data_IF_479547769045
#
_entry.id   IF_479547769045
#
_cell.length_a   1.000
_cell.length_b   1.000
_cell.length_c   1.000
_cell.angle_alpha   90.00
_cell.angle_beta   90.00
_cell.angle_gamma   90.00
#
_symmetry.space_group_name_H-M   'P 1'
#
loop_
_entity.id
_entity.type
_entity.pdbx_description
1 polymer ?
#
# COMPACT_ATOMS: atom_id res chain seq x y z
N UNK A 1 7.56 -5.90 -15.98
CA UNK A 1 6.24 -5.73 -15.73
C UNK A 1 5.51 -6.91 -17.08
N UNK A 2 6.09 -7.01 -18.05
CA UNK A 2 5.83 -7.97 -19.29
C UNK A 2 6.13 -9.31 -18.78
N UNK A 3 7.27 -9.49 -18.15
CA UNK A 3 7.62 -10.81 -17.77
C UNK A 3 6.53 -11.84 -16.87
N UNK A 4 6.27 -11.03 -15.68
CA UNK A 4 5.35 -10.88 -14.99
C UNK A 4 4.12 -11.57 -15.47
N UNK A 5 3.39 -10.84 -16.43
CA UNK A 5 1.83 -10.56 -17.11
C UNK A 5 2.01 -12.11 -17.82
N UNK A 6 3.15 -12.43 -18.43
CA UNK A 6 3.74 -14.18 -19.21
C UNK A 6 3.33 -14.94 -18.49
N UNK A 7 3.94 -15.13 -17.48
CA UNK A 7 4.44 -16.11 -16.69
C UNK A 7 3.34 -16.33 -15.18
N UNK A 8 2.57 -15.17 -15.38
CA UNK A 8 1.00 -15.52 -15.00
C UNK A 8 -0.32 -15.64 -15.88
N UNK A 9 0.16 -15.41 -16.91
CA UNK A 9 -1.08 -15.67 -17.56
C UNK A 9 -2.37 -14.27 -17.93
N UNK A 10 -1.61 -13.17 -17.35
CA UNK A 10 -1.99 -11.89 -17.43
C UNK A 10 -1.97 -11.40 -18.82
N UNK A 11 -3.20 -10.66 -18.69
CA UNK A 11 -3.26 -9.41 -20.49
C UNK A 11 -2.13 -8.76 -20.29
N UNK A 12 -1.80 -7.88 -21.41
CA UNK A 12 -0.77 -6.74 -21.16
C UNK A 12 -1.54 -5.41 -20.00
N UNK A 13 -0.64 -5.17 -19.31
CA UNK A 13 -1.16 -3.94 -18.13
C UNK A 13 -1.27 -2.90 -19.35
N UNK A 14 -2.38 -2.08 -18.10
CA UNK A 14 -2.22 -0.46 -18.97
C UNK A 14 -1.78 0.08 -17.60
N UNK A 15 -0.82 0.72 -17.88
CA UNK A 15 0.62 1.59 -17.16
C UNK A 15 1.04 2.79 -17.29
N UNK A 16 0.84 3.63 -17.08
CA UNK A 16 0.88 5.27 -17.08
C UNK A 16 2.03 5.28 -16.17
N UNK A 17 3.10 5.94 -16.38
CA UNK A 17 3.80 7.00 -15.24
C UNK A 17 3.72 8.18 -14.93
N UNK A 18 3.31 8.81 -14.41
CA UNK A 18 3.93 10.46 -13.67
C UNK A 18 4.74 10.21 -12.91
N UNK A 19 6.19 10.64 -13.68
CA UNK A 19 7.33 10.87 -13.13
C UNK A 19 7.85 12.49 -12.09
N UNK A 20 7.52 12.33 -11.03
CA UNK A 20 7.87 13.87 -10.54
C UNK A 20 9.32 13.86 -9.84
N UNK A 21 10.04 12.84 -10.05
CA UNK A 21 11.27 12.61 -9.44
C UNK A 21 12.61 13.00 -10.08
N UNK A 22 11.99 12.80 -11.79
CA UNK A 22 13.22 12.85 -12.91
C UNK A 22 14.10 12.26 -12.94
N UNK A 23 15.35 12.66 -13.11
CA UNK A 23 16.37 10.97 -13.24
C UNK A 23 16.64 10.46 -12.20
N UNK A 24 16.14 10.86 -10.42
CA UNK A 24 16.48 10.57 -9.37
C UNK A 24 16.15 8.88 -9.35
N UNK A 25 17.67 7.82 -8.85
CA UNK A 25 16.87 6.37 -8.30
C UNK A 25 16.52 5.94 -7.64
N UNK A 26 16.24 5.03 -6.83
CA UNK A 26 15.66 4.43 -5.45
C UNK A 26 15.86 3.19 -5.71
N UNK A 27 16.65 2.24 -5.62
CA UNK A 27 16.89 0.51 -5.31
C UNK A 27 15.45 0.08 -4.34
N UNK A 28 15.51 0.34 -3.61
CA UNK A 28 15.16 0.18 -2.35
C UNK A 28 12.82 0.56 -3.02
N UNK A 29 13.03 1.64 -3.34
CA UNK A 29 11.26 2.05 -4.00
C UNK A 29 11.07 1.66 -5.78
N UNK A 30 12.16 1.31 -6.27
CA UNK A 30 12.41 0.19 -7.79
C UNK A 30 11.46 -0.89 -7.25
N UNK A 31 11.95 -1.86 -6.10
CA UNK A 31 11.80 -3.11 -5.46
C UNK A 31 10.28 -2.96 -5.23
N UNK A 32 9.77 -1.53 -3.98
CA UNK A 32 8.51 -1.51 -3.85
C UNK A 32 7.62 -1.30 -5.51
N UNK A 33 7.67 -0.58 -5.82
CA UNK A 33 7.09 -0.03 -7.20
C UNK A 33 6.74 -1.46 -7.76
N UNK A 34 7.74 -2.19 -8.44
CA UNK A 34 7.23 -3.07 -8.77
C UNK A 34 6.40 -4.62 -8.62
N UNK A 35 6.55 -4.67 -7.03
CA UNK A 35 5.63 -5.00 -6.10
C UNK A 35 4.14 -4.49 -6.55
N UNK A 36 4.03 -3.66 -6.07
CA UNK A 36 2.73 -2.64 -6.17
C UNK A 36 1.63 -2.71 -7.48
N UNK A 37 2.47 -2.08 -8.49
CA UNK A 37 2.14 -2.18 -9.80
C UNK A 37 1.76 -4.02 -10.38
N UNK A 38 2.47 -4.93 -10.16
CA UNK A 38 2.52 -6.55 -10.30
C UNK A 38 1.14 -7.08 -9.90
N UNK A 39 1.26 -6.78 -8.58
CA UNK A 39 0.48 -7.10 -7.62
C UNK A 39 -1.42 -6.35 -7.50
N UNK A 40 -1.66 -5.13 -7.69
CA UNK A 40 -2.67 -4.30 -8.55
C UNK A 40 -2.98 -5.08 -9.64
N UNK A 41 -2.07 -5.32 -10.69
CA UNK A 41 -2.70 -5.91 -12.49
C UNK A 41 -2.84 -7.23 -11.67
N UNK A 42 -2.27 -7.95 -10.80
CA UNK A 42 -2.65 -9.42 -11.21
C UNK A 42 -3.90 -9.71 -10.35
N UNK A 43 -4.95 -8.79 -9.56
CA UNK A 43 -5.80 -8.60 -8.82
C UNK A 43 -6.72 -8.42 -9.60
N UNK A 44 -6.51 -6.88 -10.26
CA UNK A 44 -7.72 -6.38 -10.82
C UNK A 44 -7.13 -6.09 -12.52
N UNK A 45 -6.94 -6.96 -13.49
CA UNK A 45 -6.60 -7.27 -14.88
C UNK A 45 -6.57 -6.30 -15.73
N UNK A 46 -8.19 -6.06 -15.33
CA UNK A 46 -8.57 -5.05 -15.94
C UNK A 46 -8.71 -3.20 -16.05
N UNK A 47 -8.01 -3.06 -14.83
CA UNK A 47 -7.67 -1.81 -14.19
C UNK A 47 -6.47 -1.05 -14.73
N UNK A 48 -6.75 0.07 -15.19
CA UNK A 48 -6.15 1.02 -15.50
C UNK A 48 -4.67 1.55 -14.47
N UNK A 49 -3.44 1.31 -14.53
CA UNK A 49 -2.65 1.85 -13.46
C UNK A 49 -2.06 3.07 -13.47
N UNK A 50 -2.25 4.14 -12.89
CA UNK A 50 -1.09 4.96 -12.68
C UNK A 50 -0.10 5.12 -11.61
N UNK A 51 0.92 5.16 -11.94
CA UNK A 51 2.57 5.12 -10.97
C UNK A 51 2.58 6.45 -11.01
N UNK A 52 2.57 6.73 -9.69
CA UNK A 52 2.92 8.22 -9.68
C UNK A 52 4.42 8.37 -8.64
N UNK A 53 5.53 8.65 -9.29
CA UNK A 53 6.69 8.77 -8.82
C UNK A 53 7.09 9.69 -7.95
N UNK A 54 6.89 9.82 -6.49
CA UNK A 54 7.20 11.28 -5.89
C UNK A 54 9.02 11.90 -6.37
N UNK A 55 9.18 13.09 -6.10
CA UNK A 55 10.03 13.35 -6.28
C UNK A 55 11.64 13.35 -5.07
N UNK A 56 11.29 12.87 -3.68
CA UNK A 56 11.92 11.53 -2.76
C UNK A 56 11.01 11.05 -2.00
N UNK A 57 11.87 10.57 -1.03
CA UNK A 57 11.44 9.23 0.25
C UNK A 57 10.94 10.38 1.26
N UNK A 58 10.76 12.14 1.09
CA UNK A 58 10.21 12.79 2.51
C UNK A 58 8.62 12.87 2.22
N UNK A 59 8.54 12.61 3.47
CA UNK A 59 7.23 12.83 3.65
C UNK A 59 6.59 13.88 2.90
N UNK A 60 6.95 15.00 2.84
CA UNK A 60 6.47 16.46 1.89
C UNK A 60 6.29 16.09 0.66
N UNK A 61 7.00 15.10 -0.16
CA UNK A 61 7.20 14.76 -1.29
C UNK A 61 6.19 13.20 -1.39
N UNK A 62 6.64 12.43 -0.91
CA UNK A 62 5.08 11.58 -1.04
C UNK A 62 3.65 11.98 -1.07
N UNK A 63 3.52 12.59 0.02
CA UNK A 63 2.20 13.53 0.27
C UNK A 63 1.85 14.14 -0.78
N UNK A 64 2.70 15.14 -1.58
CA UNK A 64 2.59 16.10 -2.32
C UNK A 64 2.07 14.99 -3.75
N UNK A 65 3.07 13.57 -3.71
CA UNK A 65 2.13 13.16 -4.84
C UNK A 65 1.43 12.48 -4.77
N UNK A 66 0.56 11.98 -3.57
CA UNK A 66 -0.77 11.72 -3.40
C UNK A 66 -1.79 12.54 -4.06
N UNK A 67 -1.56 13.66 -3.27
CA UNK A 67 -2.05 15.07 -4.14
C UNK A 67 -2.48 15.19 -5.59
N UNK A 68 -1.11 14.46 -6.08
CA UNK A 68 -1.14 14.69 -7.65
C UNK A 68 -1.84 13.44 -8.54
N UNK A 69 -1.93 12.11 -7.41
CA UNK A 69 -2.40 11.09 -7.96
C UNK A 69 -4.09 11.09 -7.71
N UNK A 70 -4.44 11.44 -6.64
CA UNK A 70 -5.74 12.25 -5.98
C UNK A 70 -6.83 12.63 -7.15
N UNK A 71 -6.01 14.15 -7.72
CA UNK A 71 -6.50 14.98 -8.69
C UNK A 71 -6.24 14.44 -10.17
N UNK A 72 -6.00 13.01 -10.42
CA UNK A 72 -5.92 12.66 -11.75
C UNK A 72 -7.08 12.28 -12.12
N UNK A 73 -7.79 12.36 -13.55
CA UNK A 73 -8.63 12.15 -14.30
C UNK A 73 -8.74 10.76 -14.01
N UNK A 74 -10.68 10.15 -13.53
CA UNK A 74 -10.82 8.93 -13.74
C UNK A 74 -10.26 7.97 -12.85
N UNK A 75 -9.01 8.20 -12.31
CA UNK A 75 -8.75 8.01 -10.36
C UNK A 75 -10.14 7.86 -9.44
N UNK A 76 -10.20 6.53 -8.92
CA UNK A 76 -10.88 5.83 -7.57
C UNK A 76 -10.33 5.62 -6.49
N UNK A 77 -9.06 5.26 -6.65
CA UNK A 77 -8.29 4.01 -5.61
C UNK A 77 -6.75 4.67 -5.47
N UNK A 78 -6.58 5.51 -4.64
CA UNK A 78 -5.19 5.82 -4.55
C UNK A 78 -4.38 4.71 -3.36
N UNK A 79 -3.23 3.78 -3.91
CA UNK A 79 -2.71 3.01 -3.02
C UNK A 79 -1.44 3.37 -2.46
N UNK A 80 -1.18 3.83 -1.44
CA UNK A 80 0.12 3.94 -0.73
C UNK A 80 0.60 3.05 0.57
N UNK A 81 1.71 2.71 -0.30
CA UNK A 81 2.74 1.32 0.17
C UNK A 81 3.74 2.55 1.24
N UNK A 82 3.65 3.10 1.88
CA UNK A 82 4.54 3.61 2.73
C UNK A 82 3.53 4.28 4.32
N UNK A 83 4.41 4.64 5.14
CA UNK A 83 4.08 4.95 6.58
C UNK A 83 5.39 5.91 7.02
N UNK A 84 4.46 6.62 8.08
CA UNK A 84 5.53 7.63 8.90
C UNK A 84 4.79 7.24 10.49
N UNK A 85 5.86 7.36 11.21
CA UNK A 85 5.61 7.54 13.22
C UNK A 85 5.19 8.92 12.92
N UNK A 86 3.67 8.78 13.38
CA UNK A 86 2.39 9.58 13.81
C UNK A 86 3.32 10.40 14.89
N UNK A 87 3.02 11.92 14.23
CA UNK A 87 3.23 12.91 14.96
C UNK A 87 2.11 14.31 15.56
N UNK A 88 2.03 15.54 16.23
CA UNK A 88 1.33 15.96 16.59
C UNK A 88 1.27 17.09 15.60
N UNK A 89 -0.04 17.39 14.93
CA UNK A 89 -0.23 18.51 13.97
C UNK A 89 -0.74 17.49 12.27
N UNK A 90 -0.43 15.93 12.53
CA UNK A 90 -0.15 15.63 10.92
C UNK A 90 -1.80 15.45 10.72
N UNK A 91 -2.64 15.57 11.23
CA UNK A 91 -4.44 15.64 10.83
C UNK A 91 -4.71 16.95 10.04
N UNK A 92 -3.37 17.89 9.44
CA UNK A 92 -3.62 19.09 8.73
C UNK A 92 -3.35 18.09 7.00
N UNK A 93 -2.97 17.43 7.10
CA UNK A 93 -3.00 16.21 5.78
C UNK A 93 -3.92 15.46 5.81
N UNK A 94 -4.83 15.51 6.63
CA UNK A 94 -6.48 14.62 6.64
C UNK A 94 -6.87 14.79 5.00
N UNK A 95 -6.86 16.16 5.16
CA UNK A 95 -7.67 16.65 3.60
C UNK A 95 -7.36 16.19 2.29
N UNK A 96 -5.78 15.96 2.32
CA UNK A 96 -5.38 15.58 1.22
C UNK A 96 -6.04 13.94 0.75
N UNK A 97 -6.58 12.81 1.94
CA UNK A 97 -6.83 11.86 2.19
C UNK A 97 -9.18 12.06 1.56
N UNK A 98 -9.52 12.68 1.25
CA UNK A 98 -10.96 13.13 0.55
C UNK A 98 -10.88 13.27 -1.07
N UNK A 99 -11.90 13.05 -1.48
CA UNK A 99 -12.61 12.90 -2.89
C UNK A 99 -12.85 14.73 -3.16
N UNK A 100 -11.48 14.87 -4.47
CA UNK A 100 -11.42 16.03 -5.11
C UNK A 100 -12.91 16.36 -5.44
N UNK A 101 -13.19 17.83 -5.38
CA UNK A 101 -14.72 18.38 -6.00
C UNK A 101 -14.30 18.25 -7.46
N UNK A 102 -15.58 17.29 -7.86
CA UNK A 102 -16.04 17.26 -9.33
C UNK A 102 -15.02 15.99 -9.88
N UNK A 103 -14.41 15.15 -8.83
CA UNK A 103 -14.47 13.71 -9.03
C UNK A 103 -15.72 12.71 -8.18
N UNK A 104 -15.76 11.62 -9.20
CA UNK A 104 -15.97 10.65 -8.41
C UNK A 104 -15.26 9.66 -7.45
N UNK A 105 -16.11 9.28 -6.42
CA UNK A 105 -15.11 8.95 -5.18
C UNK A 105 -14.29 8.39 -4.92
N UNK A 106 -13.06 8.80 -4.53
CA UNK A 106 -11.50 7.94 -4.51
C UNK A 106 -11.61 7.74 -2.65
N UNK A 107 -11.12 6.26 -2.94
CA UNK A 107 -10.45 5.33 -2.34
C UNK A 107 -9.71 5.58 -1.62
N UNK A 108 -8.64 6.28 -0.69
CA UNK A 108 -7.32 5.76 -0.14
C UNK A 108 -7.05 4.42 0.75
N UNK A 109 -6.32 3.89 0.23
CA UNK A 109 -5.45 2.92 0.96
C UNK A 109 -4.66 2.90 1.23
N UNK A 110 -4.04 2.22 2.42
CA UNK A 110 -2.36 2.62 2.96
C UNK A 110 -1.78 1.47 3.78
N UNK A 111 -0.98 0.89 3.81
CA UNK A 111 -0.10 -0.59 4.83
C UNK A 111 0.17 0.05 5.96
N UNK A 112 0.03 -0.71 6.37
CA UNK A 112 -0.35 -0.24 8.75
C UNK A 112 0.88 0.12 8.87
N UNK A 113 1.80 -0.67 8.32
CA UNK A 113 3.21 -0.96 8.96
C UNK A 113 3.72 -2.17 9.24
N UNK A 114 5.04 -2.31 9.40
CA UNK A 114 6.00 -3.74 9.33
C UNK A 114 7.29 -3.43 10.82
N UNK A 115 6.30 -2.74 11.95
CA UNK A 115 7.00 -3.16 13.21
C UNK A 115 6.45 -3.57 14.08
N UNK A 116 5.59 -4.63 13.98
CA UNK A 116 4.64 -4.73 14.65
C UNK A 116 3.89 -3.81 15.59
N UNK A 117 2.89 -4.98 16.53
CA UNK A 117 2.22 -4.00 17.69
C UNK A 117 2.99 -2.78 18.37
N UNK A 118 4.33 -2.81 18.65
CA UNK A 118 4.74 -2.10 19.53
C UNK A 118 5.73 -1.38 18.18
N UNK A 119 5.85 -0.82 17.12
CA UNK A 119 5.99 0.22 16.66
C UNK A 119 4.54 1.25 16.41
N UNK A 120 3.42 0.69 16.84
CA UNK A 120 2.20 1.36 17.34
C UNK A 120 1.37 1.20 15.55
N UNK A 121 0.41 2.75 15.65
CA UNK A 121 -0.57 2.71 14.11
C UNK A 121 0.57 4.26 13.59
N UNK A 122 0.76 3.59 12.16
CA UNK A 122 1.64 4.71 11.27
C UNK A 122 0.86 5.50 10.51
N UNK A 123 0.73 6.76 10.17
CA UNK A 123 -0.08 7.67 9.18
C UNK A 123 0.57 7.27 7.81
N UNK A 124 0.06 7.38 6.47
CA UNK A 124 -1.29 7.41 6.90
C UNK A 124 -2.63 6.66 7.20
N UNK A 125 -2.13 5.34 7.84
CA UNK A 125 -3.33 4.39 7.74
C UNK A 125 -3.99 4.76 8.77
N UNK A 126 -3.03 5.37 9.42
CA UNK A 126 -4.26 5.96 10.99
C UNK A 126 -4.97 6.90 10.55
N UNK A 127 -4.75 7.74 9.72
CA UNK A 127 -6.12 8.87 9.29
C UNK A 127 -7.49 8.08 9.28
N UNK A 128 -8.56 8.95 10.00
CA UNK A 128 -9.72 8.71 9.96
C UNK A 128 -10.46 8.13 8.35
N UNK A 129 -9.48 9.25 7.32
CA UNK A 129 -9.98 8.65 5.81
C UNK A 129 -9.10 8.04 5.13
N UNK A 130 -8.47 6.89 5.54
CA UNK A 130 -7.69 5.99 4.84
C UNK A 130 -8.07 4.69 5.52
N UNK A 131 -8.29 3.85 4.65
CA UNK A 131 -8.64 2.65 4.75
C UNK A 131 -7.11 1.92 5.13
N UNK A 132 -6.65 1.40 6.38
CA UNK A 132 -5.31 0.48 6.66
C UNK A 132 -5.36 -0.76 6.20
N UNK A 133 -3.82 -1.30 5.51
CA UNK A 133 -4.01 -2.48 5.49
C UNK A 133 -3.31 -3.14 6.00
N UNK A 134 -3.89 -4.55 7.12
CA UNK A 134 -2.42 -4.98 7.94
C UNK A 134 -2.31 -6.29 7.17
N UNK A 135 -0.61 -6.91 8.02
CA UNK A 135 -0.34 -8.20 7.04
C UNK A 135 -0.92 -9.74 8.23
N UNK A 136 -0.97 -10.77 7.18
CA UNK A 136 -1.56 -11.77 7.65
C UNK A 136 -0.22 -13.03 7.72
N UNK A 137 0.00 -14.08 8.21
CA UNK A 137 0.48 -15.09 7.60
C UNK A 137 -0.03 -16.39 7.02
N UNK A 138 -0.24 -16.18 6.03
CA UNK A 138 -0.78 -17.53 5.47
C UNK A 138 -0.18 -18.58 4.97
N UNK A 139 -0.87 -20.05 5.66
CA UNK A 139 0.08 -21.12 5.07
C UNK A 139 -1.11 -21.83 4.29
N UNK A 140 -0.48 -22.57 3.69
CA UNK A 140 -1.37 -23.31 2.21
C UNK A 140 -1.31 -25.01 2.63
N UNK A 141 -2.09 -25.53 2.84
CA UNK A 141 -1.50 -27.08 2.55
C UNK A 141 -1.29 -28.09 1.10
N UNK A 142 -1.13 -28.78 0.94
CA UNK A 142 -0.62 -29.40 0.04
C UNK A 142 -1.10 -29.61 -1.76
N UNK A 143 -2.52 -29.16 -1.16
CA UNK A 143 -3.86 -29.09 -2.51
C UNK A 143 -3.54 -27.67 -2.88
N UNK A 144 -2.68 -26.56 -1.74
CA UNK A 144 -2.81 -25.28 -2.18
C UNK A 144 -4.10 -24.71 -1.85
N UNK A 145 -5.01 -25.20 -0.81
CA UNK A 145 -6.40 -25.07 0.22
C UNK A 145 -5.59 -24.13 1.10
N UNK A 146 -6.19 -22.91 2.08
CA UNK A 146 -5.79 -22.82 2.92
C UNK A 146 -5.66 -23.37 4.41
N UNK A 147 -4.71 -23.56 4.72
CA UNK A 147 -4.42 -24.47 6.15
C UNK A 147 -4.66 -23.50 7.14
N UNK A 148 -4.34 -22.52 7.65
CA UNK A 148 -4.29 -21.62 8.32
C UNK A 148 -3.83 -20.20 7.93
N UNK A 149 -4.42 -19.25 8.52
CA UNK A 149 -4.41 -17.51 8.94
C UNK A 149 -4.33 -16.82 9.86
N UNK A 150 -3.52 -16.22 10.04
CA UNK A 150 -2.89 -15.52 11.56
C UNK A 150 -2.43 -14.26 11.14
N UNK A 151 -2.95 -13.18 12.48
CA UNK A 151 -2.31 -11.75 11.98
C UNK A 151 -0.52 -12.09 12.19
N UNK A 152 -0.42 -11.56 11.05
CA UNK A 152 1.51 -11.35 11.02
C UNK A 152 2.17 -10.37 12.22
N UNK A 153 3.04 -11.21 12.93
CA UNK A 153 3.75 -10.87 13.99
C UNK A 153 4.22 -9.35 13.98
N UNK A 154 4.61 -9.06 12.87
CA UNK A 154 5.10 -7.98 12.56
C UNK A 154 4.22 -6.35 11.57
N UNK A 155 3.23 -6.94 11.53
CA UNK A 155 2.29 -6.01 10.93
C UNK A 155 1.68 -4.90 12.34
N UNK A 156 2.06 -3.43 11.85
CA UNK A 156 2.25 -2.31 13.20
C UNK A 156 0.75 -2.35 12.90
N UNK A 157 0.09 -2.26 14.06
CA UNK A 157 -1.65 -2.41 14.80
C UNK A 157 -1.93 -1.38 16.10
N UNK A 158 -2.97 -1.45 16.38
CA UNK A 158 -3.56 -0.67 17.44
C UNK A 158 -4.12 0.45 17.50
N UNK A 159 -4.03 1.48 19.00
CA UNK A 159 -4.91 2.65 18.43
C UNK A 159 -3.56 3.32 18.36
N UNK A 160 -4.07 4.70 17.37
CA UNK A 160 -2.96 5.37 17.06
C UNK A 160 -3.06 6.63 18.03
N UNK A 161 -2.59 7.95 18.23
CA UNK A 161 -2.03 8.66 19.20
C UNK A 161 -2.95 9.54 19.14
N UNK A 162 -3.40 10.10 18.02
CA UNK A 162 -3.74 11.28 17.41
C UNK A 162 -5.33 11.69 17.09
N UNK A 163 -5.28 10.78 16.06
CA UNK A 163 -7.03 10.81 15.70
C UNK A 163 -7.85 9.84 16.57
N UNK A 164 -9.13 10.51 16.42
CA UNK A 164 -10.61 9.72 17.59
C UNK A 164 -10.90 8.94 16.53
N UNK A 165 -11.41 8.05 17.21
CA UNK A 165 -12.24 6.78 16.55
C UNK A 165 -13.42 7.57 15.65
N UNK A 166 -13.54 7.03 14.18
CA UNK A 166 -14.54 7.13 13.59
C UNK A 166 -15.38 6.59 13.67
N UNK A 167 -16.55 7.26 13.61
CA UNK A 167 -17.65 6.43 13.59
C UNK A 167 -17.96 5.30 12.94
N UNK A 168 -17.03 4.74 11.57
CA UNK A 168 -17.70 3.42 11.18
C UNK A 168 -16.90 1.99 11.82
N UNK A 169 -15.60 2.78 13.12
CA UNK A 169 -15.22 2.01 14.03
C UNK A 169 -15.90 1.58 15.25
N UNK A 170 -16.89 2.30 15.13
CA UNK A 170 -17.87 1.90 16.83
C UNK A 170 -18.54 0.94 17.16
N UNK A 171 -18.89 0.13 16.11
CA UNK A 171 -19.23 -1.17 16.05
C UNK A 171 -18.54 -2.36 16.54
N UNK A 172 -17.10 -2.17 15.97
CA UNK A 172 -15.69 -2.95 16.32
C UNK A 172 -14.71 -2.90 17.34
N UNK A 173 -14.92 -1.62 18.22
CA UNK A 173 -14.03 -1.20 19.23
C UNK A 173 -14.67 -0.04 20.07
N UNK A 174 -14.19 0.03 21.63
CA UNK A 174 -14.73 0.58 22.32
C UNK A 174 -13.81 2.17 22.83
N UNK A 175 -12.57 2.16 22.30
CA UNK A 175 -11.31 2.77 22.77
C UNK A 175 -12.41 4.16 22.11
N UNK A 176 -11.53 5.94 22.78
CA UNK A 176 -11.69 6.85 21.81
C UNK A 176 -11.03 7.15 20.70
N UNK A 177 -10.04 6.09 20.23
CA UNK A 177 -8.67 6.71 19.22
C UNK A 177 -9.18 6.07 17.84
N UNK A 178 -8.94 6.19 16.47
CA UNK A 178 -8.77 5.45 15.36
C UNK A 178 -7.65 4.18 15.89
N UNK A 179 -8.14 2.97 15.13
CA UNK A 179 -7.43 2.07 15.47
C UNK A 179 -6.81 1.53 14.34
N UNK A 180 -5.26 0.89 13.82
CA UNK A 180 -5.53 0.31 12.39
C UNK A 180 -4.85 -1.40 13.11
N UNK A 181 -4.73 -2.14 11.69
CA UNK A 181 -5.13 -1.71 10.65
C UNK A 181 -7.13 -2.00 10.25
N UNK A 182 -7.89 -1.98 9.38
CA UNK A 182 -9.20 -1.71 9.64
C UNK A 182 -9.24 -2.99 8.38
N UNK A 183 -8.42 -3.32 7.65
CA UNK A 183 -8.40 -4.51 6.85
C UNK A 183 -7.26 -5.25 6.70
N UNK A 184 -7.02 -6.11 6.53
CA UNK A 184 -5.60 -7.25 6.44
C UNK A 184 -5.53 -7.85 5.05
N UNK A 185 -4.16 -8.32 4.77
CA UNK A 185 -3.98 -9.04 3.54
C UNK A 185 -2.38 -9.91 3.58
N UNK A 186 -2.08 -10.61 2.72
CA UNK A 186 -0.96 -11.91 3.03
C UNK A 186 0.19 -10.46 2.85
N UNK A 187 1.42 -10.58 4.51
CA UNK A 187 1.98 -9.73 4.40
C UNK A 187 3.65 -10.13 5.28
N UNK A 188 3.60 -11.56 5.54
CA UNK A 188 4.68 -12.12 5.81
C UNK A 188 5.60 -12.70 5.17
N UNK A 189 6.95 -12.31 5.06
CA UNK A 189 7.91 -12.94 4.43
C UNK A 189 8.05 -14.04 4.23
N UNK A 190 7.84 -15.32 5.09
CA UNK A 190 7.61 -16.57 4.84
C UNK A 190 6.63 -16.91 4.05
N UNK A 191 5.47 -16.86 3.61
CA UNK A 191 4.63 -16.86 2.79
C UNK A 191 4.51 -15.79 1.86
N UNK A 192 5.39 -15.20 1.44
CA UNK A 192 5.14 -13.61 0.42
C UNK A 192 5.26 -14.58 -0.75
N UNK A 193 4.50 -12.89 -1.70
CA UNK A 193 4.63 -13.62 -2.54
C UNK A 193 5.56 -13.16 -3.58
N UNK A 194 5.91 -13.72 -5.38
CA UNK A 194 6.69 -13.60 -6.08
C UNK A 194 6.74 -12.38 -6.95
N UNK A 195 7.64 -11.65 -7.24
CA UNK A 195 7.34 -10.29 -8.87
C UNK A 195 8.97 -10.83 -8.87
N UNK A 196 8.84 -10.18 -10.32
CA UNK A 196 10.23 -10.13 -11.38
C UNK A 196 10.64 -8.55 -11.25
N UNK A 197 11.62 -8.61 -10.63
CA UNK A 197 12.19 -7.10 -10.53
C UNK A 197 13.89 -6.99 -10.91
N UNK A 198 14.07 -5.80 -12.13
CA UNK A 198 15.27 -5.49 -12.72
C UNK A 198 15.74 -4.19 -11.36
N UNK A 199 16.68 -4.60 -10.89
CA UNK A 199 17.15 -3.55 -10.11
C UNK A 199 17.99 -2.42 -10.84
N UNK A 200 17.52 -1.31 -10.93
CA UNK A 200 18.27 0.19 -11.40
C UNK A 200 19.91 -0.33 -11.89
N UNK A 201 20.15 0.03 -13.19
CA UNK A 201 21.14 -0.36 -13.57
C UNK A 201 21.56 -1.73 -14.06
N UNK A 202 20.88 -2.89 -13.59
CA UNK A 202 21.48 -3.75 -14.41
C UNK A 202 20.00 -4.26 -15.57
N UNK A 203 20.39 -4.97 -16.48
CA UNK A 203 19.90 -5.22 -17.76
C UNK A 203 19.01 -6.38 -17.88
N UNK A 204 19.28 -7.45 -16.56
CA UNK A 204 18.37 -8.54 -16.66
C UNK A 204 17.55 -8.44 -14.98
N UNK A 205 16.74 -8.98 -15.11
CA UNK A 205 15.99 -8.80 -13.66
C UNK A 205 15.92 -10.57 -13.20
N UNK A 206 15.05 -10.51 -12.04
CA UNK A 206 14.88 -11.98 -11.42
C UNK A 206 13.67 -12.00 -10.65
N UNK A 207 13.49 -13.51 -10.60
CA UNK A 207 12.41 -13.62 -9.86
C UNK A 207 12.50 -13.45 -8.15
N UNK A 208 11.82 -13.00 -7.11
CA UNK A 208 12.42 -12.22 -5.96
C UNK A 208 11.27 -12.56 -5.14
N UNK A 209 10.83 -12.95 -3.92
CA UNK A 209 10.07 -13.05 -2.86
C UNK A 209 9.81 -11.77 -1.94
N UNK A 210 8.52 -10.75 -1.99
CA UNK A 210 8.14 -9.82 -1.61
C UNK A 210 7.11 -9.89 -0.43
N UNK A 211 7.14 -9.27 0.72
CA UNK A 211 6.11 -9.02 1.29
C UNK A 211 6.07 -8.31 2.20
N UNK A 212 5.05 -8.08 2.97
CA UNK A 212 5.02 -6.32 4.22
C UNK A 212 3.41 -6.01 3.93
N UNK A 213 3.65 -5.31 4.95
CA UNK A 213 1.76 -4.70 4.82
C UNK A 213 1.54 -3.44 3.30
N UNK A 214 2.73 -3.28 2.63
CA UNK A 214 2.94 -2.81 1.18
C UNK A 214 2.28 -3.87 0.21
N UNK A 215 2.08 -4.97 0.00
CA UNK A 215 1.74 -6.19 -0.51
C UNK A 215 0.13 -5.98 -0.39
N UNK A 216 -0.17 -5.22 0.66
CA UNK A 216 -2.03 -5.46 1.05
C UNK A 216 -2.74 -4.18 0.74
N UNK A 217 -1.75 -3.13 0.36
CA UNK A 217 -2.24 -1.95 0.16
C UNK A 217 -3.02 -1.68 -1.28
N UNK A 218 -2.12 -2.05 -2.65
CA UNK A 218 -2.43 -2.22 -3.65
C UNK A 218 -3.38 -3.48 -4.11
N UNK A 219 -3.67 -4.37 -3.21
CA UNK A 219 -4.44 -5.33 -3.12
C UNK A 219 -5.71 -5.51 -3.33
#
# INVERSE_FOLDING_TARGET
>A
LAVFDEANGLPKADVTVVNLAGDATNATWASESAMDVQWAHALAPAASIVLVEAKSDSGDDVLAAVDVARNLPGVTVVSMSFGFTETPGQHVYDSLFTTPAGHVGVTFVAASGDHGPAGGAMYPASSPNVLGVGGTTLTLDDSGGVASESAWSQSASGPGRFAARPAYQAAFQQGPRRTTPDVSFLGDPTTGVSIYHTPPGESQGSWRTFAGTSLGSPA
#
